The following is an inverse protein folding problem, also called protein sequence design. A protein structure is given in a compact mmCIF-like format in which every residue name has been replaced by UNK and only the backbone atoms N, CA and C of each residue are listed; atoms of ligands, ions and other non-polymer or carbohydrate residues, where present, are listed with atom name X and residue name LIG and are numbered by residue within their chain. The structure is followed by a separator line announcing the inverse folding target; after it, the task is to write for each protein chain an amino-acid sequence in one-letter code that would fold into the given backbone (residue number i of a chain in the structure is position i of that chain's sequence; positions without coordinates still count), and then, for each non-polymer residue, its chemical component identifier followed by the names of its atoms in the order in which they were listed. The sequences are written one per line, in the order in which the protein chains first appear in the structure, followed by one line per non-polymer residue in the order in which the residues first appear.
data_IF_619674240893
#
_entry.id   IF_619674240893
#
_cell.length_a   1.000
_cell.length_b   1.000
_cell.length_c   1.000
_cell.angle_alpha   90.00
_cell.angle_beta   90.00
_cell.angle_gamma   90.00
#
_symmetry.space_group_name_H-M   'P 1'
#
loop_
_entity.id
_entity.type
_entity.pdbx_description
1 polymer ?
#
# COMPACT_ATOMS: atom_id res chain seq x y z
N UNK A 1 -28.66 -3.96 42.61
CA UNK A 1 -27.11 -4.67 41.98
C UNK A 1 -27.39 -5.62 40.48
N UNK A 2 -28.95 -5.95 40.18
CA UNK A 2 -28.99 -6.82 38.41
C UNK A 2 -28.63 -5.37 37.45
N UNK A 3 -28.40 -4.11 37.78
CA UNK A 3 -28.71 -3.04 36.42
C UNK A 3 -27.34 -3.17 36.05
N UNK A 4 -26.48 -2.67 37.27
CA UNK A 4 -25.05 -2.99 37.18
C UNK A 4 -24.39 -4.26 36.22
N UNK A 5 -24.33 -4.90 36.13
CA UNK A 5 -23.77 -5.97 35.76
C UNK A 5 -24.56 -6.55 34.43
N UNK A 6 -25.53 -6.33 34.38
CA UNK A 6 -26.31 -5.96 32.74
C UNK A 6 -25.66 -4.86 31.84
N UNK A 7 -25.56 -3.62 32.58
CA UNK A 7 -24.53 -2.49 31.89
C UNK A 7 -23.43 -2.94 31.12
N UNK A 8 -22.44 -3.65 32.16
CA UNK A 8 -21.48 -4.12 32.15
C UNK A 8 -21.10 -5.16 31.02
N UNK A 9 -22.12 -6.34 30.91
CA UNK A 9 -22.36 -7.42 30.16
C UNK A 9 -22.83 -6.50 28.67
N UNK A 10 -23.84 -5.73 28.49
CA UNK A 10 -24.26 -5.36 27.17
C UNK A 10 -22.94 -4.14 26.71
N UNK A 11 -21.72 -3.32 27.87
CA UNK A 11 -20.33 -2.89 27.27
C UNK A 11 -19.33 -3.72 26.62
N UNK A 12 -19.35 -5.51 27.32
CA UNK A 12 -18.81 -5.99 26.67
C UNK A 12 -18.88 -6.80 25.72
N UNK A 13 -20.09 -6.97 25.32
CA UNK A 13 -20.88 -7.95 24.03
C UNK A 13 -20.25 -6.93 22.80
N UNK A 14 -20.37 -5.33 22.75
CA UNK A 14 -20.57 -4.36 22.41
C UNK A 14 -19.21 -4.10 21.71
N UNK A 15 -18.14 -4.29 22.81
CA UNK A 15 -16.44 -4.83 22.55
C UNK A 15 -16.01 -5.81 21.74
N UNK A 16 -16.86 -6.82 22.28
CA UNK A 16 -16.29 -8.00 21.54
C UNK A 16 -17.02 -8.39 19.84
N UNK A 17 -18.28 -7.14 19.87
CA UNK A 17 -18.33 -6.86 18.05
C UNK A 17 -17.77 -6.70 17.21
N UNK A 18 -16.79 -5.66 17.81
CA UNK A 18 -15.89 -4.19 17.12
C UNK A 18 -14.70 -5.63 16.85
N UNK A 19 -14.08 -6.51 17.72
CA UNK A 19 -13.66 -7.71 17.18
C UNK A 19 -13.25 -8.89 16.27
N UNK A 20 -14.80 -8.71 15.56
CA UNK A 20 -14.32 -9.67 14.62
C UNK A 20 -14.88 -9.48 13.40
N UNK A 21 -13.99 -8.81 12.42
CA UNK A 21 -14.10 -8.64 11.24
C UNK A 21 -13.50 -10.05 10.44
N UNK A 22 -14.24 -10.50 9.63
CA UNK A 22 -13.48 -11.45 8.20
C UNK A 22 -12.76 -10.40 7.42
N UNK A 23 -11.38 -11.71 7.28
CA UNK A 23 -10.95 -10.63 6.62
C UNK A 23 -11.65 -10.48 4.79
N UNK A 24 -12.10 -9.34 4.77
CA UNK A 24 -12.78 -8.66 3.31
C UNK A 24 -11.26 -7.15 3.61
N UNK A 25 -10.76 -7.27 2.23
CA UNK A 25 -9.64 -6.48 2.02
C UNK A 25 -9.71 -4.65 1.70
N UNK A 26 -11.34 -5.05 0.82
CA UNK A 26 -11.53 -3.33 0.56
C UNK A 26 -12.53 -2.98 1.38
N UNK A 27 -12.72 -1.05 1.38
CA UNK A 27 -13.16 -0.59 2.13
C UNK A 27 -14.95 -0.92 1.48
N UNK A 28 -15.65 -0.87 2.91
CA UNK A 28 -17.27 -1.46 2.44
C UNK A 28 -17.93 0.49 3.28
N UNK A 29 -19.43 0.33 2.48
CA UNK A 29 -20.18 1.55 3.29
C UNK A 29 -20.28 1.08 4.64
N UNK A 30 -20.42 2.15 5.72
CA UNK A 30 -20.28 2.32 7.07
C UNK A 30 -19.30 1.77 7.53
N UNK A 31 -18.01 0.94 6.76
CA UNK A 31 -17.35 0.91 7.86
C UNK A 31 -16.33 1.88 8.69
N UNK A 32 -16.41 1.10 10.05
CA UNK A 32 -15.72 2.27 11.16
C UNK A 32 -14.50 2.24 11.34
N UNK A 33 -14.29 0.73 11.36
CA UNK A 33 -12.82 0.49 11.48
C UNK A 33 -11.86 0.16 10.42
N UNK A 34 -10.49 0.65 10.34
CA UNK A 34 -9.78 -0.80 9.71
C UNK A 34 -9.96 -2.25 9.77
N UNK A 35 -9.70 -2.54 8.69
CA UNK A 35 -9.54 -4.16 8.47
C UNK A 35 -8.41 -4.69 9.35
N UNK A 36 -8.50 -5.71 9.33
CA UNK A 36 -7.26 -6.56 9.80
C UNK A 36 -6.03 -7.17 8.88
N UNK A 37 -6.38 -6.87 7.62
CA UNK A 37 -5.55 -7.34 6.60
C UNK A 37 -5.97 -8.54 5.84
N UNK A 38 -4.64 -8.80 5.30
CA UNK A 38 -4.85 -10.01 4.59
C UNK A 38 -3.31 -10.32 4.44
N UNK A 39 -2.47 -10.37 5.07
CA UNK A 39 -0.68 -10.40 5.33
C UNK A 39 -0.25 -11.02 7.00
N UNK A 40 0.42 -11.73 7.22
CA UNK A 40 1.31 -12.33 8.30
C UNK A 40 1.18 -10.61 9.27
N UNK A 41 1.66 -9.66 8.17
CA UNK A 41 2.41 -8.13 9.42
C UNK A 41 1.36 -7.48 9.37
N UNK A 42 -0.08 -7.35 8.59
CA UNK A 42 -1.18 -6.39 8.82
C UNK A 42 -2.10 -6.88 10.19
N UNK A 43 -1.64 -7.56 10.24
CA UNK A 43 -2.70 -7.74 11.99
C UNK A 43 -1.67 -7.00 12.83
N UNK A 44 -0.55 -6.79 13.33
CA UNK A 44 0.22 -5.39 13.97
C UNK A 44 -0.24 -4.66 14.11
N UNK A 45 -0.39 -3.72 13.06
CA UNK A 45 -0.97 -2.46 13.12
C UNK A 45 -2.10 -2.06 13.45
N UNK A 46 -3.28 -3.26 13.21
CA UNK A 46 -4.52 -3.66 13.06
C UNK A 46 -4.75 -3.59 14.97
N UNK A 47 -3.89 -4.46 15.17
CA UNK A 47 -3.64 -4.93 17.11
C UNK A 47 -2.95 -3.46 17.45
N UNK A 48 -2.22 -2.99 17.80
CA UNK A 48 -1.67 -1.26 18.23
C UNK A 48 -2.51 -0.31 17.83
N UNK A 49 -3.12 -0.64 16.88
CA UNK A 49 -4.40 0.60 16.39
C UNK A 49 -5.46 0.75 17.56
N UNK A 50 -5.88 -0.44 18.20
CA UNK A 50 -6.69 -0.84 18.76
C UNK A 50 -6.66 -0.81 19.86
N UNK A 51 -5.51 -1.45 20.03
CA UNK A 51 -4.42 -1.04 22.15
C UNK A 51 -5.09 0.49 21.87
N UNK A 52 -4.41 1.64 21.05
CA UNK A 52 -4.12 3.03 21.45
C UNK A 52 -5.71 3.74 21.21
N UNK A 53 -6.17 3.13 20.29
CA UNK A 53 -7.70 3.76 20.62
C UNK A 53 -8.53 3.05 22.00
N UNK A 54 -8.33 2.27 22.41
CA UNK A 54 -9.10 1.50 23.61
C UNK A 54 -8.37 2.71 24.64
N UNK A 55 -7.14 2.84 24.90
CA UNK A 55 -6.42 3.71 25.78
C UNK A 55 -6.85 5.13 25.72
N UNK A 56 -7.24 5.84 24.14
CA UNK A 56 -7.66 6.69 24.14
C UNK A 56 -8.70 7.30 24.73
N UNK A 57 -9.95 6.30 24.07
CA UNK A 57 -11.57 6.22 24.96
C UNK A 57 -11.34 6.00 26.57
N UNK A 58 -10.68 5.34 27.24
CA UNK A 58 -10.51 5.08 28.85
C UNK A 58 -10.61 6.41 28.97
N UNK A 59 -8.81 7.36 28.58
CA UNK A 59 -8.51 8.83 28.46
C UNK A 59 -9.91 9.55 28.15
N UNK A 60 -10.25 9.74 27.64
CA UNK A 60 -11.52 10.65 26.91
C UNK A 60 -12.84 10.05 28.25
N UNK A 61 -13.03 9.38 28.22
CA UNK A 61 -14.03 9.14 29.70
C UNK A 61 -13.93 9.66 30.58
N UNK A 62 -12.70 9.32 31.30
CA UNK A 62 -12.06 10.43 32.28
C UNK A 62 -12.21 11.61 32.37
N UNK A 63 -11.71 12.49 31.44
CA UNK A 63 -11.65 13.62 31.12
C UNK A 63 -12.62 14.27 30.83
N UNK A 64 -13.95 13.89 30.15
CA UNK A 64 -14.93 14.17 30.08
C UNK A 64 -15.50 14.09 31.01
N UNK A 65 -15.68 13.03 31.50
CA UNK A 65 -16.36 12.50 32.84
C UNK A 65 -15.88 14.06 33.96
N UNK A 66 -14.72 14.14 34.46
CA UNK A 66 -14.03 15.01 35.08
C UNK A 66 -14.64 16.68 34.80
N UNK A 67 -14.73 16.93 33.48
CA UNK A 67 -15.14 18.50 33.07
C UNK A 67 -16.53 18.09 32.92
N UNK A 68 -17.56 17.32 32.92
CA UNK A 68 -18.80 17.30 33.09
C UNK A 68 -19.38 17.42 34.61
N UNK A 69 -19.05 16.85 35.76
CA UNK A 69 -18.38 17.07 36.84
C UNK A 69 -18.12 17.91 37.46
N UNK A 70 -17.31 18.53 36.98
CA UNK A 70 -16.78 20.28 36.93
C UNK A 70 -18.06 21.05 36.72
N UNK A 71 -18.08 20.99 35.25
CA UNK A 71 -19.21 22.14 34.57
C UNK A 71 -21.09 21.96 35.62
N UNK A 72 -21.02 20.69 35.68
CA UNK A 72 -22.43 20.24 36.86
C UNK A 72 -22.48 20.75 38.04
N UNK A 73 -21.40 20.50 39.20
CA UNK A 73 -20.84 20.83 40.36
C UNK A 73 -20.58 22.21 40.71
N UNK A 74 -19.97 22.89 40.00
CA UNK A 74 -19.31 23.91 39.81
C UNK A 74 -19.93 25.50 39.09
N UNK A 75 -21.33 25.09 38.98
CA UNK A 75 -21.96 26.15 38.16
C UNK A 75 -22.29 27.24 39.00
N UNK A 76 -21.97 28.42 38.45
CA UNK A 76 -22.93 29.10 38.96
C UNK A 76 -24.39 29.62 39.43
N UNK A 77 -24.76 28.92 38.47
CA UNK A 77 -26.36 28.89 39.07
C UNK A 77 -27.31 27.53 40.29
N UNK A 78 -25.77 27.25 41.03
CA UNK A 78 -25.72 26.43 42.03
C UNK A 78 -25.40 26.64 42.92
N UNK A 79 -24.83 28.35 42.86
CA UNK A 79 -24.21 29.63 44.04
C UNK A 79 -22.71 28.66 44.50
N UNK A 80 -22.19 27.64 43.63
CA UNK A 80 -20.66 27.98 43.63
C UNK A 80 -19.85 29.04 43.88
N UNK A 81 -19.01 29.29 45.03
CA UNK A 81 -17.90 30.12 44.79
C UNK A 81 -16.71 29.95 44.83
N UNK A 82 -16.21 30.64 43.82
CA UNK A 82 -14.61 29.79 43.28
C UNK A 82 -13.23 30.12 44.70
N UNK A 83 -12.83 28.56 44.35
CA UNK A 83 -11.98 28.50 45.20
C UNK A 83 -10.51 29.35 44.69
N UNK A 84 -9.75 29.63 45.99
CA UNK A 84 -8.44 30.43 45.86
C UNK A 84 -7.08 29.62 45.65
N UNK A 85 -6.89 28.79 45.59
CA UNK A 85 -5.79 27.80 45.80
C UNK A 85 -5.76 27.16 43.89
N UNK A 86 -4.15 27.61 43.81
CA UNK A 86 -3.36 27.69 42.54
C UNK A 86 -3.06 26.15 41.98
N UNK A 87 -1.94 25.07 42.96
CA UNK A 87 -1.18 24.38 42.91
C UNK A 87 -2.21 23.43 43.91
N UNK A 88 -1.34 22.20 43.49
CA UNK A 88 -1.16 20.77 44.28
C UNK A 88 -0.31 20.27 43.59
N UNK A 89 1.16 20.17 44.31
CA UNK A 89 1.99 19.34 43.91
C UNK A 89 2.00 17.86 44.09
N UNK A 90 1.07 17.15 44.76
CA UNK A 90 0.88 15.82 44.30
C UNK A 90 0.04 15.27 43.17
N UNK A 91 -1.04 16.18 43.13
CA UNK A 91 -1.80 16.13 42.09
C UNK A 91 -1.18 16.26 40.57
N UNK A 92 -0.18 17.31 40.50
CA UNK A 92 0.79 17.40 39.50
C UNK A 92 1.40 16.50 39.15
N UNK A 93 2.35 16.18 40.10
CA UNK A 93 2.75 14.38 40.31
C UNK A 93 2.41 13.66 39.34
N UNK A 94 1.02 13.36 40.11
CA UNK A 94 0.47 12.19 39.64
C UNK A 94 0.03 12.28 37.96
N UNK A 95 -0.39 13.55 37.74
CA UNK A 95 -1.07 13.27 36.14
C UNK A 95 0.21 14.11 35.07
N UNK A 96 1.14 14.47 35.92
CA UNK A 96 2.66 13.94 35.04
C UNK A 96 3.19 12.26 34.81
N UNK A 97 3.43 11.74 35.73
CA UNK A 97 3.90 10.72 35.67
C UNK A 97 2.94 9.79 34.73
N UNK A 98 1.59 9.32 35.12
CA UNK A 98 0.69 8.73 34.68
C UNK A 98 0.73 8.76 33.04
N UNK A 99 0.79 10.04 32.21
CA UNK A 99 1.12 9.74 30.98
C UNK A 99 1.89 9.20 30.11
N UNK A 100 3.20 9.40 31.12
CA UNK A 100 4.71 9.24 31.12
C UNK A 100 4.91 7.74 30.98
N UNK A 101 4.23 6.97 31.96
CA UNK A 101 4.00 5.22 31.51
C UNK A 101 3.37 5.40 30.45
N UNK A 102 2.42 5.48 30.61
CA UNK A 102 1.27 5.02 29.41
C UNK A 102 2.00 5.33 28.57
N UNK A 103 2.75 6.09 27.76
CA UNK A 103 3.39 6.18 26.74
C UNK A 103 4.39 5.59 26.45
N UNK A 104 5.09 5.08 27.26
CA UNK A 104 6.16 4.32 27.42
C UNK A 104 5.92 2.88 26.82
N UNK A 105 5.07 2.64 27.72
CA UNK A 105 4.17 1.16 27.38
C UNK A 105 4.18 0.79 25.99
N UNK A 106 3.24 2.04 25.45
CA UNK A 106 2.79 1.92 24.02
C UNK A 106 3.75 1.99 22.92
N UNK A 107 4.85 2.76 23.46
CA UNK A 107 5.83 2.53 22.30
C UNK A 107 7.05 1.62 22.86
N UNK A 108 6.68 0.61 23.91
CA UNK A 108 7.77 -0.40 23.72
C UNK A 108 6.92 -1.05 22.97
N UNK A 109 5.82 -1.37 23.04
CA UNK A 109 5.02 -2.53 22.54
C UNK A 109 4.96 -2.20 20.59
N UNK A 110 4.54 -0.89 20.53
CA UNK A 110 4.85 -0.66 18.90
C UNK A 110 6.32 -0.29 18.30
N UNK A 111 7.63 -0.87 19.03
CA UNK A 111 8.72 -1.43 18.79
C UNK A 111 9.57 -2.30 18.16
N UNK A 112 8.67 -3.50 18.81
CA UNK A 112 8.72 -5.23 18.54
C UNK A 112 8.11 -5.06 17.04
N UNK A 113 7.37 -4.71 16.98
CA UNK A 113 6.58 -4.77 15.77
C UNK A 113 7.37 -3.68 14.44
N UNK A 114 7.89 -2.77 14.60
CA UNK A 114 8.62 -1.94 13.66
C UNK A 114 9.99 -2.53 13.12
N UNK A 115 10.15 -3.47 14.30
CA UNK A 115 11.62 -4.81 14.05
C UNK A 115 11.48 -5.21 13.16
N UNK A 116 10.59 -6.01 12.93
CA UNK A 116 10.09 -7.11 12.73
C UNK A 116 9.33 -6.97 10.90
N UNK A 117 8.62 -5.42 10.71
CA UNK A 117 8.90 -4.78 9.12
C UNK A 117 9.82 -4.18 8.93
N UNK A 118 11.05 -4.31 9.40
CA UNK A 118 12.15 -3.26 8.56
C UNK A 118 12.93 -4.66 8.09
N UNK A 119 12.61 -5.65 8.44
CA UNK A 119 13.76 -7.30 8.13
C UNK A 119 13.01 -7.47 6.63
N UNK A 120 13.82 -7.20 5.68
CA UNK A 120 12.99 -7.47 4.59
C UNK A 120 14.05 -8.84 4.00
N UNK A 121 14.82 -9.23 5.05
CA UNK A 121 15.70 -10.69 4.62
C UNK A 121 15.32 -11.73 4.37
N UNK A 122 15.56 -12.69 3.68
CA UNK A 122 15.04 -13.88 3.91
C UNK A 122 13.76 -13.98 2.25
N UNK A 123 13.81 -13.00 1.79
CA UNK A 123 12.79 -12.72 0.64
C UNK A 123 12.73 -13.74 -0.23
N UNK A 124 11.63 -14.41 -1.06
CA UNK A 124 11.35 -15.22 -1.69
C UNK A 124 11.61 -14.86 -3.09
N UNK A 125 11.06 -13.64 -3.54
CA UNK A 125 10.74 -12.41 -4.00
C UNK A 125 10.57 -11.09 -4.22
N UNK A 126 11.63 -10.85 -5.32
CA UNK A 126 11.71 -9.31 -5.02
C UNK A 126 10.90 -8.78 -6.46
N UNK A 127 10.00 -7.26 -6.25
CA UNK A 127 9.56 -6.67 -7.11
C UNK A 127 9.74 -4.96 -6.78
N UNK A 128 10.62 -4.25 -7.82
CA UNK A 128 10.61 -3.48 -8.08
C UNK A 128 9.24 -2.37 -8.49
N UNK A 129 9.12 -1.53 -7.60
CA UNK A 129 7.78 -0.38 -7.95
C UNK A 129 8.23 0.78 -8.34
N UNK A 130 7.76 1.62 -9.53
CA UNK A 130 8.48 2.81 -9.77
C UNK A 130 7.17 3.79 -9.67
N UNK A 131 6.78 4.55 -9.25
CA UNK A 131 6.05 5.86 -9.29
C UNK A 131 6.06 6.62 -10.33
N UNK A 132 5.31 7.15 -11.31
CA UNK A 132 5.10 8.02 -12.32
C UNK A 132 4.09 8.77 -12.29
N UNK A 133 4.08 10.03 -12.80
CA UNK A 133 2.83 10.71 -12.91
C UNK A 133 1.59 9.90 -14.10
N UNK A 134 0.31 9.46 -13.80
CA UNK A 134 -0.25 9.03 -12.92
C UNK A 134 -0.48 7.54 -12.70
N UNK A 135 0.61 6.58 -12.90
CA UNK A 135 0.58 5.19 -12.81
C UNK A 135 1.88 4.45 -12.33
N UNK A 136 1.90 3.39 -12.03
CA UNK A 136 2.69 2.59 -11.44
C UNK A 136 3.51 1.64 -12.56
N UNK A 137 4.56 1.48 -12.30
CA UNK A 137 5.67 0.14 -12.97
C UNK A 137 5.95 -0.66 -12.27
N UNK A 138 5.84 -1.76 -12.48
CA UNK A 138 6.23 -3.48 -11.96
C UNK A 138 7.16 -4.19 -13.14
N UNK A 139 8.16 -4.00 -12.26
CA UNK A 139 9.29 -4.93 -12.72
C UNK A 139 9.46 -5.98 -11.49
N UNK A 140 9.45 -7.07 -12.29
CA UNK A 140 9.67 -8.52 -10.99
C UNK A 140 11.42 -8.58 -11.38
N UNK A 141 12.12 -8.69 -10.20
CA UNK A 141 13.09 -8.92 -10.35
C UNK A 141 14.17 -10.33 -10.09
N UNK A 142 13.63 -10.74 -9.45
CA UNK A 142 13.85 -12.16 -8.66
C UNK A 142 12.47 -13.04 -8.36
N UNK A 143 12.71 -14.50 -7.96
CA UNK A 143 11.51 -15.13 -7.62
C UNK A 143 12.18 -16.85 -7.52
N UNK A 144 12.20 -17.15 -6.45
CA UNK A 144 13.05 -18.85 -5.91
C UNK A 144 14.50 -18.60 -5.26
N UNK A 145 14.93 -17.09 -6.04
CA UNK A 145 16.47 -16.98 -6.66
C UNK A 145 17.06 -16.95 -7.47
N UNK A 146 15.96 -17.28 -8.31
CA UNK A 146 16.13 -17.20 -10.19
C UNK A 146 15.85 -15.69 -10.50
N UNK A 147 16.54 -14.98 -11.14
CA UNK A 147 16.22 -13.85 -11.81
C UNK A 147 15.52 -13.86 -12.99
N UNK A 148 14.38 -12.84 -12.26
CA UNK A 148 13.17 -13.24 -13.71
C UNK A 148 13.91 -11.59 -14.64
N UNK A 149 13.83 -12.11 -15.86
CA UNK A 149 14.26 -11.59 -16.87
C UNK A 149 12.95 -10.66 -17.84
N UNK A 150 12.88 -9.24 -18.17
CA UNK A 150 11.77 -8.83 -19.04
C UNK A 150 10.36 -8.96 -19.18
N UNK A 151 10.27 -9.54 -17.52
CA UNK A 151 8.68 -8.95 -17.18
C UNK A 151 8.95 -7.37 -16.20
N UNK A 152 7.71 -6.84 -17.13
CA UNK A 152 7.51 -5.78 -15.84
C UNK A 152 6.45 -4.76 -17.18
N UNK A 153 5.96 -3.82 -16.53
CA UNK A 153 4.98 -3.66 -17.15
C UNK A 153 4.30 -2.07 -16.21
N UNK A 154 3.60 -1.22 -17.54
CA UNK A 154 2.91 -0.18 -16.53
C UNK A 154 1.72 -0.63 -15.96
N UNK A 155 1.14 -0.45 -15.14
CA UNK A 155 -0.37 -0.09 -14.67
C UNK A 155 -0.60 1.28 -14.31
N UNK A 156 -1.79 1.26 -15.08
CA UNK A 156 -2.70 2.70 -15.19
C UNK A 156 -4.00 1.87 -14.66
N UNK A 157 -4.95 3.48 -14.52
CA UNK A 157 -6.50 3.64 -14.24
C UNK A 157 -6.99 2.75 -15.38
N UNK A 158 -7.81 1.61 -15.14
CA UNK A 158 -8.82 1.17 -15.88
C UNK A 158 -9.46 2.26 -16.54
N UNK A 159 -9.99 1.58 -18.27
CA UNK A 159 -10.34 2.47 -19.41
C UNK A 159 -11.42 2.87 -18.79
N UNK A 160 -12.45 2.20 -18.30
CA UNK A 160 -13.53 2.43 -17.74
C UNK A 160 -13.72 3.74 -16.68
N UNK A 161 -13.21 3.46 -16.00
CA UNK A 161 -13.07 4.48 -14.59
C UNK A 161 -12.68 5.99 -15.80
N UNK A 162 -11.29 5.87 -15.96
CA UNK A 162 -10.55 7.35 -16.83
C UNK A 162 -11.39 7.55 -17.90
N UNK A 163 -12.44 6.76 -18.46
CA UNK A 163 -13.56 7.38 -19.46
C UNK A 163 -14.76 8.36 -18.67
N UNK A 164 -15.16 7.29 -17.34
CA UNK A 164 -16.44 7.75 -16.78
C UNK A 164 -16.07 9.47 -16.00
N UNK A 165 -14.57 9.39 -15.39
CA UNK A 165 -14.33 10.41 -14.49
C UNK A 165 -14.51 11.53 -15.57
N UNK A 166 -14.08 12.14 -16.60
CA UNK A 166 -14.06 12.65 -17.86
C UNK A 166 -15.54 13.80 -17.30
N UNK A 167 -15.45 15.02 -17.73
CA UNK A 167 -16.11 15.93 -17.60
C UNK A 167 -17.46 15.90 -18.71
N UNK A 168 -18.38 15.63 -18.52
CA UNK A 168 -19.54 15.31 -19.67
C UNK A 168 -19.32 14.17 -19.99
N UNK A 169 -18.88 12.76 -19.18
CA UNK A 169 -18.87 11.76 -20.37
C UNK A 169 -20.05 10.79 -20.20
N UNK A 170 -20.99 11.45 -19.86
CA UNK A 170 -22.95 10.90 -19.68
C UNK A 170 -22.80 9.17 -19.05
N UNK A 171 -21.58 8.74 -18.31
CA UNK A 171 -21.10 7.47 -17.79
C UNK A 171 -21.55 7.57 -16.27
N UNK A 172 -22.71 6.82 -15.40
CA UNK A 172 -22.55 6.40 -14.26
C UNK A 172 -21.09 6.03 -13.20
N UNK A 173 -20.80 6.66 -12.57
CA UNK A 173 -19.71 5.95 -11.59
C UNK A 173 -20.53 4.46 -10.88
N UNK A 174 -21.66 4.81 -10.72
CA UNK A 174 -22.05 3.29 -9.78
C UNK A 174 -22.03 1.92 -10.86
N UNK A 175 -22.18 2.34 -12.02
CA UNK A 175 -22.50 1.13 -12.66
C UNK A 175 -20.73 1.33 -13.03
N UNK A 176 -19.53 1.73 -12.49
CA UNK A 176 -18.81 0.75 -12.98
C UNK A 176 -18.12 0.01 -11.84
N UNK A 177 -18.79 -1.52 -12.06
CA UNK A 177 -18.18 -2.86 -11.35
C UNK A 177 -17.40 -3.78 -12.22
N UNK A 178 -16.70 -4.36 -10.80
CA UNK A 178 -16.27 -5.75 -11.42
C UNK A 178 -17.24 -6.83 -9.94
N UNK A 179 -17.34 -7.79 -10.79
CA UNK A 179 -18.80 -8.66 -10.04
C UNK A 179 -19.39 -7.18 -9.58
N UNK A 180 -19.50 -7.54 -8.20
CA UNK A 180 -20.79 -6.97 -7.17
C UNK A 180 -20.47 -5.80 -6.92
N UNK A 181 -18.86 -5.86 -6.52
CA UNK A 181 -18.40 -4.63 -6.14
C UNK A 181 -18.24 -3.24 -7.12
N UNK A 182 -18.55 -2.30 -6.59
CA UNK A 182 -18.12 -0.67 -7.17
C UNK A 182 -16.60 -0.79 -7.71
N UNK A 183 -15.89 -0.74 -8.46
CA UNK A 183 -14.22 -0.12 -8.82
C UNK A 183 -14.22 1.22 -9.26
N UNK A 184 -15.21 2.00 -9.40
CA UNK A 184 -15.18 3.28 -9.99
C UNK A 184 -13.65 4.01 -9.08
N UNK A 185 -12.39 3.63 -10.37
CA UNK A 185 -11.48 4.81 -9.88
C UNK A 185 -10.35 3.89 -8.78
N UNK A 186 -10.84 2.85 -8.91
CA UNK A 186 -10.34 1.52 -8.04
C UNK A 186 -9.39 0.92 -8.41
N UNK A 187 -9.96 0.45 -9.61
CA UNK A 187 -9.33 -0.64 -11.17
C UNK A 187 -8.43 -0.61 -11.92
N UNK A 188 -7.60 -1.45 -12.37
CA UNK A 188 -6.38 -0.95 -13.07
C UNK A 188 -6.19 -1.77 -14.44
N UNK A 189 -5.49 -1.52 -15.76
CA UNK A 189 -5.52 -2.29 -17.00
C UNK A 189 -4.61 -3.38 -16.32
N UNK A 190 -3.96 -3.35 -16.06
CA UNK A 190 -2.64 -4.29 -15.43
C UNK A 190 -2.37 -4.44 -14.08
N UNK A 191 -3.00 -5.88 -13.43
CA UNK A 191 -3.08 -5.80 -11.56
C UNK A 191 -1.50 -5.96 -11.70
N UNK A 192 -0.89 -5.67 -10.35
CA UNK A 192 0.28 -6.80 -9.90
C UNK A 192 0.15 -8.04 -9.60
N UNK A 193 0.34 -9.61 -10.11
CA UNK A 193 0.08 -10.37 -9.76
C UNK A 193 1.08 -11.18 -9.08
N UNK A 194 0.87 -11.72 -7.48
CA UNK A 194 1.85 -11.96 -6.63
C UNK A 194 1.66 -13.52 -6.35
N UNK A 195 2.14 -14.45 -5.21
CA UNK A 195 1.56 -15.48 -5.46
C UNK A 195 1.19 -15.17 -3.59
N UNK A 196 0.80 -15.81 -3.13
CA UNK A 196 0.42 -16.11 -1.92
C UNK A 196 1.39 -17.27 -1.34
N UNK A 197 1.49 -16.84 0.05
CA UNK A 197 2.71 -17.47 1.17
C UNK A 197 3.54 -17.65 0.61
N UNK A 198 3.95 -16.37 0.52
CA UNK A 198 5.12 -16.00 -0.07
C UNK A 198 5.89 -14.37 0.75
N UNK A 199 7.37 -14.09 1.38
CA UNK A 199 7.56 -13.63 1.45
C UNK A 199 8.37 -12.61 0.33
N UNK A 200 7.67 -11.63 -0.12
CA UNK A 200 7.87 -11.12 -1.23
C UNK A 200 8.66 -9.54 -0.81
N UNK A 201 9.96 -8.96 -1.19
CA UNK A 201 9.75 -7.98 -0.72
C UNK A 201 9.97 -6.46 -2.18
N UNK A 202 9.40 -5.43 -1.73
CA UNK A 202 9.17 -4.53 -2.71
C UNK A 202 10.10 -3.60 -2.23
N UNK A 203 11.16 -3.17 -3.77
CA UNK A 203 12.39 -2.33 -3.81
C UNK A 203 11.10 -0.71 -4.51
N UNK A 204 11.43 0.13 -3.80
CA UNK A 204 9.82 1.24 -3.97
C UNK A 204 10.69 2.40 -4.26
N UNK A 205 10.81 3.16 -5.71
CA UNK A 205 11.43 4.34 -6.33
C UNK A 205 10.35 4.99 -6.86
N UNK A 206 10.96 6.40 -7.87
CA UNK A 206 9.76 6.80 -8.55
C UNK A 206 11.13 7.92 -9.10
N UNK A 207 10.40 7.86 -10.91
CA UNK A 207 10.84 8.59 -11.52
C UNK A 207 10.78 10.08 -11.72
N UNK A 208 9.67 10.34 -11.38
CA UNK A 208 9.62 12.17 -11.45
C UNK A 208 9.44 13.05 -10.08
N UNK A 209 8.29 13.05 -9.37
CA UNK A 209 8.10 12.86 -8.21
C UNK A 209 8.14 12.24 -6.82
N UNK A 210 7.44 12.34 -5.62
CA UNK A 210 7.07 11.63 -5.00
C UNK A 210 6.01 11.20 -4.79
N UNK A 211 5.65 9.64 -4.65
CA UNK A 211 4.55 9.23 -4.56
C UNK A 211 4.31 8.36 -3.43
N UNK A 212 3.30 7.64 -3.02
CA UNK A 212 3.29 6.51 -1.58
C UNK A 212 2.43 5.51 -2.46
N UNK A 213 2.87 4.55 -1.98
CA UNK A 213 2.16 3.39 -2.57
C UNK A 213 1.72 2.69 -1.22
N UNK A 214 0.60 2.22 -1.38
CA UNK A 214 0.15 2.20 -0.20
C UNK A 214 -1.48 1.22 -0.51
N UNK A 215 -0.90 -0.23 0.37
CA UNK A 215 -1.89 -1.05 -0.03
C UNK A 215 -2.59 -1.22 1.50
N UNK A 216 -4.19 -0.81 2.22
CA UNK A 216 -4.46 -0.81 3.46
C UNK A 216 -4.24 -2.30 4.16
N UNK A 217 -4.75 -3.17 2.76
CA UNK A 217 -4.80 -4.57 3.50
C UNK A 217 -3.70 -5.38 3.58
N UNK A 218 -2.18 -4.50 3.34
CA UNK A 218 -1.32 -5.53 3.26
C UNK A 218 -0.90 -4.69 4.82
N UNK A 219 -1.13 -3.41 5.32
CA UNK A 219 -0.90 -2.93 6.82
C UNK A 219 -0.04 -2.02 6.58
N UNK A 220 0.53 -1.86 5.22
CA UNK A 220 1.70 -0.62 5.81
C UNK A 220 1.44 0.41 4.13
N UNK A 221 2.36 1.43 4.46
CA UNK A 221 2.58 2.55 3.51
C UNK A 221 3.80 2.60 3.02
N UNK A 222 4.45 2.90 1.46
CA UNK A 222 6.31 2.94 1.51
C UNK A 222 6.20 4.09 0.68
N UNK A 223 6.95 5.67 0.60
CA UNK A 223 6.87 6.47 -0.38
C UNK A 223 8.08 5.96 -1.31
N UNK A 224 7.52 6.19 -2.42
CA UNK A 224 8.10 6.39 -3.92
C UNK A 224 9.04 7.56 -4.43
N UNK A 225 10.38 7.72 -3.49
CA UNK A 225 10.97 9.10 -3.61
C UNK A 225 11.72 8.63 -4.70
N UNK A 226 11.81 9.72 -5.43
CA UNK A 226 13.19 10.32 -7.05
C UNK A 226 14.42 10.23 -6.27
N UNK A 227 15.62 9.34 -6.68
CA UNK A 227 16.71 8.92 -6.40
C UNK A 227 16.73 8.63 -5.20
N UNK A 228 16.00 7.94 -4.73
CA UNK A 228 16.10 7.05 -3.48
C UNK A 228 15.22 5.73 -3.24
N UNK A 229 15.80 4.25 -2.92
CA UNK A 229 15.24 3.16 -2.79
C UNK A 229 14.97 2.62 -1.88
N UNK A 230 13.36 2.78 -1.17
CA UNK A 230 12.91 2.25 -0.19
C UNK A 230 12.70 1.05 -0.40
N UNK A 231 12.57 -0.05 0.73
CA UNK A 231 12.30 -0.94 1.08
C UNK A 231 10.97 -1.50 2.27
N UNK A 232 10.08 -2.61 1.43
CA UNK A 232 9.22 -2.79 2.39
C UNK A 232 9.08 -4.69 1.99
N UNK A 233 8.16 -5.37 2.71
CA UNK A 233 7.84 -6.56 2.20
C UNK A 233 6.40 -6.99 2.62
N UNK A 234 5.92 -8.23 1.69
CA UNK A 234 4.58 -8.38 2.44
C UNK A 234 4.94 -10.05 2.18
N UNK A 235 3.61 -10.66 3.14
CA UNK A 235 3.33 -12.28 2.88
C UNK A 235 1.60 -12.49 2.82
N UNK A 236 1.33 -12.64 1.90
CA UNK A 236 -0.33 -12.49 1.31
C UNK A 236 -0.62 -13.94 2.38
N UNK A 237 -1.67 -13.90 2.91
CA UNK A 237 -1.95 -15.01 3.27
C UNK A 237 -3.23 -15.82 2.84
N UNK A 238 -4.26 -15.10 1.58
CA UNK A 238 -5.22 -15.30 0.79
C UNK A 238 -5.00 -15.12 -0.70
N UNK A 239 -5.58 -16.08 -1.60
CA UNK A 239 -5.63 -15.40 -2.55
C UNK A 239 -6.77 -14.56 -2.81
N UNK A 240 -7.07 -13.57 -3.84
CA UNK A 240 -7.88 -12.48 -3.86
C UNK A 240 -7.40 -11.58 -4.91
N UNK A 241 -8.22 -10.49 -4.79
CA UNK A 241 -8.11 -8.60 -5.27
C UNK A 241 -7.71 -8.12 -4.09
N UNK A 242 -6.88 -7.48 -4.25
CA UNK A 242 -6.06 -6.39 -2.93
C UNK A 242 -6.17 -4.91 -4.24
N UNK A 243 -6.76 -3.73 -2.98
CA UNK A 243 -6.96 -2.39 -3.90
C UNK A 243 -6.26 -1.29 -3.05
N UNK A 244 -5.23 -0.79 -3.52
CA UNK A 244 -4.79 0.51 -2.93
C UNK A 244 -5.04 1.98 -3.62
N UNK A 245 -4.12 2.80 -2.87
CA UNK A 245 -4.46 4.34 -4.06
C UNK A 245 -2.85 4.99 -3.62
N UNK A 246 -2.68 5.72 -4.43
CA UNK A 246 -1.17 6.87 -4.34
C UNK A 246 -1.78 7.38 -2.79
N UNK A 247 -0.96 7.60 -1.82
CA UNK A 247 -1.37 8.41 -0.39
C UNK A 247 0.37 9.49 -0.07
N UNK A 248 0.20 9.73 -1.63
CA UNK A 248 1.13 11.23 -1.66
C UNK A 248 1.02 11.77 -2.71
N UNK A 249 0.67 13.26 -2.12
CA UNK A 249 0.07 14.06 -3.45
C UNK A 249 1.17 14.53 -4.41
N UNK A 250 0.71 13.76 -5.95
CA UNK A 250 1.70 13.86 -6.89
C UNK A 250 1.72 14.85 -7.84
N UNK A 251 0.31 15.96 -7.96
CA UNK A 251 -0.12 16.26 -8.87
C UNK A 251 -1.38 16.34 -8.96
N UNK A 252 -2.17 17.04 -10.14
CA UNK A 252 -3.46 16.67 -10.97
C UNK A 252 -4.14 15.48 -10.96
N UNK A 253 -3.55 14.27 -11.58
CA UNK A 253 -4.09 13.23 -11.33
C UNK A 253 -4.19 12.11 -10.00
N UNK A 254 -3.74 12.76 -9.00
CA UNK A 254 -3.03 12.12 -7.89
C UNK A 254 -4.45 10.83 -7.57
N UNK A 255 -5.18 11.48 -7.18
CA UNK A 255 -6.61 10.67 -7.04
C UNK A 255 -6.96 9.59 -8.23
N UNK A 256 -5.99 9.19 -9.26
CA UNK A 256 -6.47 8.53 -10.16
C UNK A 256 -5.32 7.33 -10.80
N UNK A 257 -4.68 7.02 -9.84
CA UNK A 257 -3.29 6.23 -9.96
C UNK A 257 -3.19 4.70 -9.11
N UNK A 258 -4.67 4.28 -9.09
CA UNK A 258 -4.56 2.81 -8.26
C UNK A 258 -3.92 2.15 -8.13
N UNK A 259 -3.79 1.36 -7.03
CA UNK A 259 -3.04 -0.05 -7.28
C UNK A 259 -4.02 -1.12 -7.24
N UNK A 260 -3.72 -2.36 -7.65
CA UNK A 260 -4.64 -3.32 -7.71
C UNK A 260 -3.33 -4.54 -8.10
N UNK A 261 -3.52 -5.13 -6.57
CA UNK A 261 -2.77 -6.30 -6.43
C UNK A 261 -3.89 -8.06 -6.81
N UNK A 262 -3.05 -8.82 -7.41
CA UNK A 262 -3.78 -10.17 -7.43
C UNK A 262 -3.33 -11.64 -7.13
N UNK A 263 -3.62 -11.73 -5.89
CA UNK A 263 -2.66 -12.43 -5.42
C UNK A 263 -3.44 -14.11 -5.71
N UNK A 264 -2.48 -14.53 -6.20
CA UNK A 264 -2.91 -16.27 -6.46
C UNK A 264 -1.82 -17.28 -5.87
N UNK A 265 -2.56 -18.84 -5.95
CA UNK A 265 -1.80 -19.68 -5.65
C UNK A 265 -0.25 -19.66 -6.43
N UNK A 266 0.40 -20.00 -5.73
CA UNK A 266 2.16 -20.64 -6.53
C UNK A 266 2.51 -21.21 -7.39
N UNK A 267 2.03 -21.84 -8.07
CA UNK A 267 1.21 -22.82 -9.30
C UNK A 267 0.59 -21.75 -9.87
N UNK A 268 -0.46 -20.94 -9.98
CA UNK A 268 -0.78 -20.18 -11.21
C UNK A 268 0.18 -19.20 -11.26
N UNK A 269 0.42 -18.93 -10.20
CA UNK A 269 2.20 -17.59 -10.34
C UNK A 269 3.23 -17.94 -11.22
N UNK A 270 3.11 -19.34 -11.31
CA UNK A 270 4.69 -19.67 -11.90
C UNK A 270 4.12 -20.10 -13.29
N UNK A 271 2.82 -20.56 -13.79
CA UNK A 271 2.26 -20.43 -15.12
C UNK A 271 2.26 -19.25 -15.71
N UNK A 272 1.58 -18.12 -14.72
CA UNK A 272 1.64 -17.16 -15.20
C UNK A 272 2.64 -16.29 -15.28
N UNK A 273 3.66 -16.41 -15.19
CA UNK A 273 5.28 -15.86 -14.94
C UNK A 273 5.82 -16.33 -16.18
N UNK A 274 5.71 -17.83 -16.39
CA UNK A 274 6.34 -18.30 -17.79
C UNK A 274 5.72 -18.16 -18.82
N UNK A 275 4.52 -17.88 -18.71
CA UNK A 275 3.73 -16.89 -19.93
C UNK A 275 4.33 -15.48 -20.01
N UNK A 276 4.41 -14.74 -19.23
CA UNK A 276 4.58 -13.73 -19.46
C UNK A 276 6.46 -13.61 -19.84
N UNK A 277 7.03 -14.08 -19.31
CA UNK A 277 8.71 -14.07 -19.77
C UNK A 277 8.57 -15.06 -21.51
N UNK A 278 7.70 -15.85 -22.36
CA UNK A 278 7.50 -16.00 -23.74
C UNK A 278 7.09 -15.13 -24.36
N UNK A 279 5.89 -14.35 -23.84
CA UNK A 279 5.17 -13.04 -24.08
C UNK A 279 6.65 -12.12 -24.34
N UNK A 280 7.53 -11.64 -23.96
CA UNK A 280 8.45 -10.70 -24.12
C UNK A 280 10.10 -11.68 -24.66
N UNK A 281 9.59 -12.32 -24.99
CA UNK A 281 10.69 -13.38 -25.70
C UNK A 281 11.02 -12.57 -27.08
N UNK A 282 12.25 -12.03 -27.36
CA UNK A 282 12.65 -12.05 -28.95
C UNK A 282 11.64 -12.91 -29.48
N UNK A 283 11.11 -12.43 -30.67
CA UNK A 283 10.97 -13.05 -32.08
C UNK A 283 11.75 -13.98 -32.18
N UNK A 284 11.86 -15.11 -32.84
CA UNK A 284 12.74 -15.88 -33.20
C UNK A 284 13.73 -15.22 -34.67
N UNK A 285 15.18 -15.12 -34.25
CA UNK A 285 15.95 -14.37 -35.84
C UNK A 285 15.04 -14.85 -36.82
N UNK A 286 14.67 -13.48 -37.63
CA UNK A 286 14.39 -13.76 -39.09
C UNK A 286 15.79 -14.82 -39.72
N UNK A 287 16.24 -16.11 -40.15
CA UNK A 287 17.03 -16.79 -41.05
C UNK A 287 17.65 -15.90 -41.75
N UNK A 288 18.91 -15.81 -41.87
CA UNK A 288 19.73 -14.40 -42.34
C UNK A 288 19.29 -15.01 -43.71
N UNK A 289 19.04 -14.05 -44.20
CA UNK A 289 19.07 -14.39 -45.59
C UNK A 289 20.39 -14.60 -46.45
N UNK A 290 20.75 -15.08 -47.42
CA UNK A 290 21.84 -15.67 -47.68
C UNK A 290 22.26 -14.97 -48.11
N UNK A 291 24.01 -14.32 -47.62
CA UNK A 291 23.98 -13.31 -48.65
C UNK A 291 24.39 -13.48 -50.23
N UNK A 292 23.92 -13.41 -50.86
CA UNK A 292 24.08 -12.98 -52.54
C UNK A 292 25.24 -12.85 -52.52
N UNK A 293 26.33 -13.82 -53.16
CA UNK A 293 27.64 -13.20 -53.31
C UNK A 293 28.09 -12.34 -54.05
N UNK A 294 28.90 -11.23 -53.79
CA UNK A 294 29.24 -10.13 -54.48
C UNK A 294 29.87 -10.24 -55.90
N UNK A 295 29.29 -9.77 -56.97
CA UNK A 295 29.82 -9.86 -57.90
C UNK A 295 31.76 -9.45 -58.09
N UNK A 296 32.38 -10.06 -58.93
CA UNK A 296 33.56 -9.77 -58.92
C UNK A 296 33.96 -8.38 -59.27
N UNK A 297 34.84 -7.72 -58.40
CA UNK A 297 35.41 -6.74 -59.06
C UNK A 297 36.04 -6.53 -60.22
N UNK A 298 35.59 -5.63 -60.89
CA UNK A 298 35.71 -5.30 -62.47
C UNK A 298 37.64 -4.74 -62.45
N UNK A 299 38.29 -5.53 -62.62
CA UNK A 299 39.76 -4.74 -63.27
C UNK A 299 39.90 -3.31 -63.58
N UNK A 300 40.59 -2.19 -62.47
CA UNK A 300 41.04 -0.90 -63.00
C UNK A 300 41.96 -1.01 -64.26
N UNK A 301 41.69 -0.85 -65.33
CA UNK A 301 42.57 -0.39 -66.67
C UNK A 301 43.72 0.57 -66.43
N UNK A 302 44.59 0.41 -66.11
CA UNK A 302 46.11 1.54 -66.09
C UNK A 302 46.36 1.89 -67.13
N UNK A 303 46.17 3.23 -67.21
CA UNK A 303 46.13 3.96 -68.18
C UNK A 303 47.91 4.45 -68.98
N UNK A 304 48.37 4.00 -70.00
CA UNK A 304 49.93 4.01 -70.40
C UNK A 304 50.24 5.22 -69.83
N UNK A 305 52.17 5.40 -69.68
CA UNK A 305 52.67 6.75 -69.25
C UNK A 305 53.34 7.52 -70.70
N UNK A 306 52.51 8.65 -70.90
CA UNK A 306 53.14 9.23 -72.02
C UNK A 306 54.45 9.99 -71.72
N UNK A 307 55.41 9.89 -72.00
CA UNK A 307 57.01 10.04 -72.57
C UNK A 307 56.65 11.25 -73.84
N UNK A 308 57.22 11.93 -72.92
CA UNK A 308 57.57 13.02 -74.96
C UNK A 308 57.94 14.37 -74.52
N UNK A 309 59.39 14.80 -74.17
CA UNK A 309 59.76 15.77 -75.21
C UNK A 309 59.84 17.17 -74.48
N UNK A 310 60.77 18.08 -74.28
CA UNK A 310 60.94 19.03 -73.91
C UNK A 310 62.60 19.70 -72.89
#
# INVERSE_FOLDING_TARGET
MAGIRRAVVASTAIVLALCAGLAQADPHPWQLNMGRGATTWSGEPYFLNNVALGVCVVIGVLVFGAMFIAMFRFRKSRGAVAEKWSHNTMVEIIWTTIPVIILMTLAWLATDGMRTFYDTTGSQMTVKVTGYQWKWRYDYVDYLGKPVSKVGYMSKLDALSDKTRQLDSGLDPYAVKTGDENTYLLNVDKPLVLPIHTKIRFVITSEDVIHSWWMPSFGWKMDAIPGIINSAWTNINAAGTYRGQCAELCGQDHGFMPIVVKAVSKEDFAKWLAAQEQANAPAPAAPAAAATAAAPATAQVVAPDAGGHG
#
